data_IF_051517141618
#
_entry.id   IF_051517141618
#
_cell.length_a   1.000
_cell.length_b   1.000
_cell.length_c   1.000
_cell.angle_alpha   90.00
_cell.angle_beta   90.00
_cell.angle_gamma   90.00
#
_symmetry.space_group_name_H-M   'P 1'
#
loop_
_entity.id
_entity.type
_entity.pdbx_description
1 polymer ?
#
# COMPACT_ATOMS: atom_id res chain seq x y z
N UNK A 1 -23.65 49.97 -18.04
CA UNK A 1 -24.17 48.79 -18.51
C UNK A 1 -23.79 48.13 -18.68
N UNK A 2 -22.89 48.26 -19.73
CA UNK A 2 -22.34 47.04 -20.35
C UNK A 2 -21.08 46.77 -19.60
N UNK A 3 -20.07 47.63 -18.75
CA UNK A 3 -19.10 47.41 -18.02
C UNK A 3 -19.60 46.52 -17.22
N UNK A 4 -20.66 46.13 -16.57
CA UNK A 4 -20.90 45.55 -15.27
C UNK A 4 -21.12 43.91 -15.92
N UNK A 5 -21.02 43.65 -17.17
CA UNK A 5 -20.71 42.59 -17.50
C UNK A 5 -19.57 42.05 -17.82
N UNK A 6 -18.85 42.74 -18.20
CA UNK A 6 -17.33 42.02 -18.53
C UNK A 6 -16.55 42.13 -17.29
N UNK A 7 -17.12 42.64 -15.78
CA UNK A 7 -16.43 42.69 -14.71
C UNK A 7 -16.66 40.97 -14.45
N UNK A 8 -18.30 40.79 -14.51
CA UNK A 8 -18.76 38.93 -14.01
C UNK A 8 -17.71 38.12 -14.81
N UNK A 9 -17.17 38.58 -15.90
CA UNK A 9 -16.36 37.14 -16.70
C UNK A 9 -15.36 37.10 -16.08
N UNK A 10 -14.46 38.27 -15.84
CA UNK A 10 -13.31 38.42 -15.13
C UNK A 10 -13.12 37.42 -13.70
N UNK A 11 -14.18 37.62 -12.82
CA UNK A 11 -14.33 37.06 -12.01
C UNK A 11 -14.78 35.42 -12.07
N UNK A 12 -15.28 34.89 -13.09
CA UNK A 12 -15.06 33.57 -13.47
C UNK A 12 -14.09 32.81 -13.93
N UNK A 13 -13.72 33.59 -14.39
CA UNK A 13 -11.96 33.41 -15.07
C UNK A 13 -10.91 32.86 -13.52
N UNK A 14 -11.01 33.70 -12.44
CA UNK A 14 -10.61 33.74 -11.17
C UNK A 14 -10.93 32.23 -10.76
N UNK A 15 -11.81 31.93 -10.87
CA UNK A 15 -12.88 30.98 -10.03
C UNK A 15 -12.11 29.79 -10.94
N UNK A 16 -12.21 29.62 -11.61
CA UNK A 16 -11.26 28.32 -12.55
C UNK A 16 -9.76 28.38 -12.28
N UNK A 17 -8.87 29.57 -12.17
CA UNK A 17 -7.50 29.24 -11.56
C UNK A 17 -7.48 28.19 -10.17
N UNK A 18 -8.28 28.47 -9.65
CA UNK A 18 -8.19 28.20 -8.11
C UNK A 18 -8.57 26.45 -7.95
N UNK A 19 -9.17 25.73 -9.39
CA UNK A 19 -9.54 24.27 -9.06
C UNK A 19 -8.31 23.66 -9.56
N UNK A 20 -7.34 24.41 -10.16
CA UNK A 20 -6.14 23.55 -10.80
C UNK A 20 -5.27 23.17 -9.85
N UNK A 21 -4.70 24.20 -8.74
CA UNK A 21 -3.88 23.58 -7.76
C UNK A 21 -4.56 22.38 -7.08
N UNK A 22 -5.80 21.95 -6.81
CA UNK A 22 -6.17 21.26 -6.26
C UNK A 22 -6.36 19.82 -6.82
N UNK A 23 -6.25 19.91 -7.97
CA UNK A 23 -6.39 18.78 -8.79
C UNK A 23 -4.73 17.84 -8.96
N UNK A 24 -3.95 19.04 -8.65
CA UNK A 24 -2.65 18.79 -8.76
C UNK A 24 -2.39 18.05 -6.78
N UNK A 25 -3.07 18.74 -5.92
CA UNK A 25 -3.06 17.87 -4.87
C UNK A 25 -3.26 16.15 -4.37
N UNK A 26 -4.39 15.94 -5.45
CA UNK A 26 -5.15 14.89 -5.34
C UNK A 26 -4.10 14.02 -6.29
N UNK A 27 -3.53 13.84 -7.18
CA UNK A 27 -2.77 13.42 -7.84
C UNK A 27 -1.06 12.97 -7.35
N UNK A 28 -1.17 14.16 -6.50
CA UNK A 28 -0.24 13.42 -5.52
C UNK A 28 -0.12 13.10 -4.75
N UNK A 29 -0.77 12.60 -3.84
CA UNK A 29 -1.55 11.80 -3.23
C UNK A 29 -1.94 10.28 -3.57
N UNK A 30 -2.25 10.14 -4.96
CA UNK A 30 -2.37 8.89 -5.58
C UNK A 30 -1.52 8.43 -6.08
N UNK A 31 -0.09 9.66 -6.55
CA UNK A 31 1.58 9.01 -6.92
C UNK A 31 1.68 8.24 -5.89
N UNK A 32 1.53 9.01 -4.43
CA UNK A 32 2.24 8.68 -3.07
C UNK A 32 1.56 6.92 -2.34
N UNK A 33 0.23 6.65 -2.84
CA UNK A 33 0.06 5.64 -2.05
C UNK A 33 0.57 4.72 -3.33
N UNK A 34 0.55 4.48 -4.75
CA UNK A 34 0.54 3.80 -5.67
C UNK A 34 2.41 3.34 -5.67
N UNK A 35 3.22 4.33 -5.14
CA UNK A 35 4.68 3.47 -4.97
C UNK A 35 5.14 2.80 -3.75
N UNK A 36 3.78 2.52 -3.11
CA UNK A 36 3.99 1.58 -1.71
C UNK A 36 3.73 0.62 -2.76
N UNK A 37 2.95 -0.05 -3.70
CA UNK A 37 2.20 -1.12 -4.26
C UNK A 37 3.72 -2.46 -4.61
N UNK A 38 4.31 -2.25 -5.66
CA UNK A 38 5.59 -2.08 -5.85
C UNK A 38 6.22 -2.91 -4.42
N UNK A 39 6.24 -2.02 -3.33
CA UNK A 39 7.25 -2.09 -2.06
C UNK A 39 6.44 -3.18 -1.37
N UNK A 40 5.23 -3.03 -1.59
CA UNK A 40 4.28 -4.44 -0.99
C UNK A 40 4.78 -5.52 -1.27
N UNK A 41 4.59 -5.76 -2.73
CA UNK A 41 4.48 -6.85 -3.96
C UNK A 41 6.11 -7.54 -3.19
N UNK A 42 6.73 -6.38 -3.85
CA UNK A 42 8.83 -6.91 -3.21
C UNK A 42 8.90 -7.39 -1.65
N UNK A 43 8.02 -6.59 -0.75
CA UNK A 43 7.92 -7.53 0.29
C UNK A 43 7.39 -8.84 0.63
N UNK A 44 6.35 -9.22 -0.18
CA UNK A 44 5.57 -10.91 -0.32
C UNK A 44 6.54 -11.54 -0.79
N UNK A 45 7.23 -11.29 -2.12
CA UNK A 45 7.86 -12.06 -3.01
C UNK A 45 9.70 -12.36 -2.30
N UNK A 46 9.99 -11.58 -1.56
CA UNK A 46 10.74 -11.61 -0.85
C UNK A 46 10.58 -13.12 0.56
N UNK A 47 9.16 -12.81 0.89
CA UNK A 47 9.17 -13.50 2.07
C UNK A 47 9.01 -15.30 1.16
N UNK A 48 8.56 -15.47 -0.20
CA UNK A 48 8.28 -16.22 -0.70
C UNK A 48 9.40 -16.82 -0.92
N UNK A 49 10.72 -16.26 -1.25
CA UNK A 49 12.24 -16.83 -1.50
C UNK A 49 12.76 -17.25 0.22
N UNK A 50 12.10 -17.00 1.01
CA UNK A 50 12.55 -17.20 2.71
C UNK A 50 13.80 -16.76 2.74
N UNK A 51 13.82 -15.31 2.30
CA UNK A 51 14.65 -14.58 3.04
C UNK A 51 14.05 -13.60 3.90
N UNK A 52 13.80 -14.06 5.05
CA UNK A 52 12.98 -13.34 6.39
C UNK A 52 14.00 -11.96 6.87
N UNK A 53 15.41 -12.43 6.82
CA UNK A 53 16.19 -11.18 7.14
C UNK A 53 15.55 -9.78 5.88
N UNK A 54 16.15 -10.19 5.06
CA UNK A 54 15.71 -9.10 3.91
C UNK A 54 14.44 -8.08 3.88
N UNK A 55 13.35 -9.16 4.41
CA UNK A 55 12.22 -8.79 4.50
C UNK A 55 11.58 -7.66 5.70
N UNK A 56 12.72 -7.94 6.70
CA UNK A 56 12.27 -7.11 8.04
C UNK A 56 13.30 -5.65 7.56
N UNK A 57 13.74 -5.61 6.54
CA UNK A 57 14.85 -4.36 6.61
C UNK A 57 13.78 -3.23 6.34
N UNK A 58 12.71 -3.27 5.72
CA UNK A 58 11.45 -2.12 6.06
C UNK A 58 10.50 -2.15 7.20
N UNK A 59 10.91 -2.80 8.34
CA UNK A 59 10.23 -2.48 9.49
C UNK A 59 10.16 -1.77 10.26
N UNK A 60 9.17 -1.30 11.00
CA UNK A 60 9.49 -0.25 12.07
C UNK A 60 10.10 -1.33 12.72
N UNK A 61 11.05 -0.24 14.01
CA UNK A 61 11.94 -0.80 15.29
C UNK A 61 10.79 -1.54 16.55
N UNK A 62 9.86 -1.24 16.21
CA UNK A 62 8.45 -2.13 16.76
C UNK A 62 8.04 -3.26 16.26
N UNK A 63 8.28 -3.27 14.95
CA UNK A 63 7.78 -4.36 14.25
C UNK A 63 8.90 -5.16 14.17
N UNK A 64 9.96 -5.04 14.01
CA UNK A 64 11.11 -5.85 14.34
C UNK A 64 11.37 -6.28 15.44
N UNK A 65 10.97 -5.79 16.66
CA UNK A 65 10.76 -6.02 18.19
C UNK A 65 9.79 -7.57 17.90
N UNK A 66 9.02 -7.38 17.65
CA UNK A 66 7.40 -7.99 17.33
C UNK A 66 7.91 -9.63 16.63
N UNK A 67 8.31 -9.40 15.26
CA UNK A 67 8.35 -10.56 14.80
C UNK A 67 9.86 -10.64 14.66
N UNK A 68 10.78 -11.03 14.96
CA UNK A 68 12.28 -10.78 14.30
C UNK A 68 12.05 -12.30 13.10
N UNK A 69 13.01 -12.71 12.03
CA UNK A 69 13.11 -12.77 11.17
C UNK A 69 12.75 -14.45 11.48
N UNK A 70 13.33 -15.46 12.51
CA UNK A 70 12.83 -16.59 13.01
C UNK A 70 11.20 -16.88 12.97
N UNK A 71 10.79 -15.71 13.80
CA UNK A 71 9.30 -15.71 13.73
C UNK A 71 8.51 -15.63 12.44
N UNK A 72 9.20 -14.77 12.05
CA UNK A 72 8.47 -14.14 10.51
C UNK A 72 8.35 -15.64 9.61
N UNK A 73 9.51 -16.31 9.67
CA UNK A 73 9.60 -17.75 8.98
C UNK A 73 8.76 -18.55 9.67
N UNK A 74 8.53 -18.60 10.74
CA UNK A 74 7.55 -19.82 11.83
C UNK A 74 6.14 -19.53 10.67
N UNK A 75 6.22 -18.14 10.88
CA UNK A 75 4.07 -17.90 10.35
C UNK A 75 4.43 -18.32 9.22
N UNK A 76 5.12 -18.02 8.29
CA UNK A 76 5.17 -18.12 6.54
C UNK A 76 5.23 -19.69 6.55
N UNK A 77 6.28 -20.44 7.23
CA UNK A 77 5.44 -21.96 6.93
C UNK A 77 5.10 -22.59 7.71
N UNK A 78 4.15 -21.93 8.68
CA UNK A 78 2.43 -22.30 9.18
C UNK A 78 1.70 -22.13 7.67
N UNK A 79 1.19 -20.55 7.34
CA UNK A 79 0.90 -20.34 6.20
C UNK A 79 0.81 -21.49 5.25
N UNK A 80 2.34 -21.81 4.90
CA UNK A 80 2.70 -22.42 3.68
C UNK A 80 1.58 -24.53 3.40
N UNK A 81 2.24 -24.94 4.75
CA UNK A 81 2.01 -25.96 5.40
C UNK A 81 -0.07 -26.44 4.74
N UNK A 82 -0.77 -24.99 5.15
CA UNK A 82 -1.98 -24.84 5.15
C UNK A 82 -2.40 -24.64 3.54
N UNK A 83 -1.87 -23.77 3.46
CA UNK A 83 -2.08 -22.73 1.48
C UNK A 83 -1.43 -23.89 0.50
N UNK A 84 0.06 -24.19 0.79
CA UNK A 84 0.66 -24.99 -0.31
C UNK A 84 1.79 -23.67 -0.50
N UNK A 85 2.42 -24.00 -1.68
CA UNK A 85 3.86 -23.06 -1.86
C UNK A 85 3.41 -21.86 -2.29
N UNK A 86 3.79 -21.11 -2.75
CA UNK A 86 3.50 -19.50 -3.11
C UNK A 86 3.49 -19.75 -4.87
N UNK A 87 2.83 -19.24 -5.45
CA UNK A 87 2.72 -18.82 -6.91
C UNK A 87 3.14 -17.97 -7.45
N UNK A 88 2.40 -16.91 -7.47
CA UNK A 88 2.43 -15.77 -7.79
C UNK A 88 1.47 -14.60 -6.91
N UNK A 89 2.07 -13.39 -6.90
CA UNK A 89 1.09 -12.20 -6.77
C UNK A 89 -0.07 -11.65 -8.36
N UNK A 90 -0.65 -11.75 -7.57
CA UNK A 90 -1.97 -10.67 -8.76
C UNK A 90 -2.09 -9.32 -8.39
N UNK A 91 -3.58 -9.05 -8.71
CA UNK A 91 -4.03 -7.73 -7.95
C UNK A 91 -3.58 -6.75 -6.58
N UNK A 92 -3.71 -6.17 -6.40
CA UNK A 92 -3.61 -5.39 -5.32
C UNK A 92 -4.66 -4.17 -4.84
N UNK A 93 -4.90 -3.65 -3.62
CA UNK A 93 -5.88 -3.08 -3.50
C UNK A 93 -5.19 -1.70 -2.12
N UNK A 94 -5.46 -0.84 -1.79
CA UNK A 94 -4.99 0.11 -1.26
C UNK A 94 -5.98 1.20 -0.68
N UNK A 95 -5.63 0.88 0.93
CA UNK A 95 -6.43 1.52 2.04
C UNK A 95 -5.59 2.67 2.43
N UNK A 96 -6.19 3.63 2.74
CA UNK A 96 -5.48 4.36 4.24
C UNK A 96 -6.47 5.08 4.79
N UNK A 97 -5.95 4.74 6.18
CA UNK A 97 -6.42 4.82 7.15
C UNK A 97 -5.81 5.37 8.82
N UNK A 98 -6.10 6.42 9.11
CA UNK A 98 -5.62 7.59 10.20
C UNK A 98 -4.28 7.16 9.67
N UNK A 99 -3.57 7.88 8.95
CA UNK A 99 -2.05 7.77 8.68
C UNK A 99 -1.60 6.75 7.94
N UNK A 100 -2.08 5.51 8.05
CA UNK A 100 -1.46 4.22 7.44
C UNK A 100 -1.88 4.21 6.18
N UNK A 101 -1.13 3.31 5.49
CA UNK A 101 -1.79 3.18 4.47
C UNK A 101 -1.51 1.46 3.88
N UNK A 102 -2.72 0.15 3.69
CA UNK A 102 -2.48 -0.61 3.77
C UNK A 102 -2.62 -1.09 2.30
N UNK A 103 -1.46 -1.84 2.06
CA UNK A 103 -2.12 -2.50 0.42
C UNK A 103 -2.07 -3.86 0.76
N UNK A 104 -3.14 -4.57 -0.11
CA UNK A 104 -3.54 -6.00 -0.01
C UNK A 104 -3.12 -6.65 -1.35
N UNK A 105 -2.00 -7.47 -0.80
CA UNK A 105 -1.59 -8.43 -2.16
C UNK A 105 -2.18 -9.48 -2.34
N UNK A 106 -3.03 -9.55 -3.59
CA UNK A 106 -3.49 -10.64 -3.54
C UNK A 106 -2.30 -11.75 -3.95
N UNK A 107 -2.51 -12.85 -3.34
CA UNK A 107 -1.23 -14.06 -3.89
C UNK A 107 -1.89 -15.40 -4.14
N UNK A 108 -1.31 -15.82 -4.82
CA UNK A 108 -1.33 -17.08 -5.02
C UNK A 108 -1.04 -18.48 -4.50
N UNK A 109 -1.68 -19.02 -4.03
CA UNK A 109 -0.94 -20.33 -3.38
C UNK A 109 -1.30 -21.64 -4.19
N UNK A 110 -0.81 -22.69 -3.99
CA UNK A 110 -1.16 -23.56 -4.78
C UNK A 110 -2.57 -24.01 -4.61
N UNK A 111 -3.36 -24.25 -3.05
CA UNK A 111 -4.60 -24.64 -2.77
C UNK A 111 -5.64 -23.24 -2.55
N UNK A 112 -4.72 -22.53 -2.51
CA UNK A 112 -5.95 -21.15 -2.29
C UNK A 112 -5.31 -19.86 -3.04
N UNK A 113 -6.04 -18.92 -2.76
CA UNK A 113 -5.23 -17.53 -2.93
C UNK A 113 -5.59 -16.92 -1.44
N UNK A 114 -5.11 -16.14 -1.27
CA UNK A 114 -5.37 -14.89 -0.18
C UNK A 114 -4.95 -13.76 -0.37
N UNK A 115 -5.39 -12.40 0.46
CA UNK A 115 -4.68 -11.26 0.47
C UNK A 115 -3.38 -11.21 1.59
N UNK A 116 -2.57 -10.65 1.08
CA UNK A 116 -1.61 -10.05 2.36
C UNK A 116 -1.85 -8.79 2.39
N UNK A 117 -2.06 -8.42 3.66
CA UNK A 117 -2.53 -6.80 3.81
C UNK A 117 -0.75 -6.31 4.62
N UNK A 118 -0.20 -5.40 4.05
CA UNK A 118 1.21 -4.87 4.49
C UNK A 118 0.67 -3.42 4.99
N UNK A 119 0.95 -2.75 6.37
CA UNK A 119 0.27 -1.49 6.62
C UNK A 119 2.04 -1.08 6.58
N UNK A 120 1.97 0.28 5.92
CA UNK A 120 2.97 1.23 5.74
C UNK A 120 2.71 2.14 6.75
N UNK A 121 3.56 2.70 7.65
CA UNK A 121 3.48 3.96 8.40
C UNK A 121 3.94 5.43 7.56
N UNK A 122 3.87 6.42 7.97
CA UNK A 122 4.02 7.77 7.31
C UNK A 122 5.80 8.05 6.65
N UNK A 123 6.18 7.27 6.91
CA UNK A 123 7.41 6.91 6.85
C UNK A 123 7.92 5.89 5.94
N UNK A 124 6.89 5.07 5.39
CA UNK A 124 6.87 4.29 4.42
C UNK A 124 7.55 3.04 4.62
N UNK A 125 7.55 2.58 6.47
CA UNK A 125 8.22 1.53 6.78
C UNK A 125 6.98 0.60 7.39
N UNK A 126 7.32 -0.73 7.19
CA UNK A 126 6.57 -1.73 7.44
C UNK A 126 5.77 -1.88 8.87
N UNK A 127 4.93 -1.20 9.41
CA UNK A 127 4.20 -1.33 10.68
C UNK A 127 3.42 -2.65 10.94
N UNK A 128 2.79 -3.33 9.90
CA UNK A 128 1.78 -4.52 10.10
C UNK A 128 1.91 -5.29 8.62
N UNK A 129 1.08 -6.39 9.12
CA UNK A 129 1.64 -7.49 8.17
C UNK A 129 0.28 -8.61 8.39
N UNK A 130 -1.11 -8.85 8.05
CA UNK A 130 -1.93 -9.80 8.13
C UNK A 130 -2.37 -10.53 7.08
N UNK A 131 -3.00 -11.65 7.20
CA UNK A 131 -3.37 -12.42 6.15
C UNK A 131 -5.31 -12.26 6.50
N UNK A 132 -5.76 -11.64 4.74
CA UNK A 132 -6.90 -11.49 5.14
C UNK A 132 -7.50 -12.08 3.66
N UNK A 133 -8.94 -12.07 3.58
CA UNK A 133 -9.44 -12.81 1.90
C UNK A 133 -8.78 -11.96 0.99
N UNK A 134 -8.90 -12.67 0.01
CA UNK A 134 -8.53 -11.95 -1.70
C UNK A 134 -9.09 -10.35 -1.84
N UNK A 135 -8.98 -9.73 -2.21
CA UNK A 135 -9.36 -8.10 -2.64
C UNK A 135 -9.94 -8.64 -3.61
#
# INVERSE_FOLDING_TARGET
MTTDRRRTSVVIGLALALLVPIAGQAADGQGAEASLVPKAVSFVRTLAKGDFKAAEADFTDQMKQAVPPAKLGEVWQTLISQVGPFQDTGDSRTVVQSGFTTVVVKTDFKSRTLGIAVTFDSARRIAGMHFVPPP
#
